data_IF_137043556941
#
_entry.id   IF_137043556941
#
_cell.length_a   1.000
_cell.length_b   1.000
_cell.length_c   1.000
_cell.angle_alpha   90.00
_cell.angle_beta   90.00
_cell.angle_gamma   90.00
#
_symmetry.space_group_name_H-M   'P 1'
#
loop_
_entity.id
_entity.type
_entity.pdbx_description
1 polymer ?
#
# COMPACT_ATOMS: atom_id res chain seq x y z
N UNK A 1 -4.73 22.58 41.08
CA UNK A 1 -3.71 22.82 40.10
C UNK A 1 -3.02 24.19 39.73
N UNK A 2 -1.96 24.83 39.73
CA UNK A 2 -1.71 26.56 39.33
C UNK A 2 -1.74 26.63 38.00
N UNK A 3 -2.66 27.57 38.07
CA UNK A 3 -2.80 28.12 36.27
C UNK A 3 -1.74 27.99 35.67
N UNK A 4 -0.38 28.24 35.95
CA UNK A 4 0.40 27.24 35.74
C UNK A 4 0.85 26.16 34.74
N UNK A 5 0.12 25.32 35.85
CA UNK A 5 0.56 23.91 35.13
C UNK A 5 -0.71 23.70 33.87
N UNK A 6 -1.93 24.61 33.98
CA UNK A 6 -2.46 24.28 32.94
C UNK A 6 -1.81 24.96 31.48
N UNK A 7 -1.38 26.01 31.39
CA UNK A 7 -0.54 26.54 30.87
C UNK A 7 0.55 25.65 29.67
N UNK A 8 1.37 25.22 30.83
CA UNK A 8 2.23 24.35 30.50
C UNK A 8 1.90 23.18 29.79
N UNK A 9 0.91 22.53 30.80
CA UNK A 9 0.29 21.03 29.96
C UNK A 9 -0.67 21.84 28.21
N UNK A 10 -0.79 22.93 28.06
CA UNK A 10 -1.75 23.58 26.63
C UNK A 10 -0.05 23.66 25.61
N UNK A 11 0.97 24.29 26.22
CA UNK A 11 1.90 24.31 25.55
C UNK A 11 2.86 23.11 25.32
N UNK A 12 3.11 22.02 25.79
CA UNK A 12 3.44 20.85 25.35
C UNK A 12 2.22 20.24 24.69
N UNK A 13 1.11 20.05 24.91
CA UNK A 13 0.73 19.69 23.51
C UNK A 13 0.52 20.08 22.08
N UNK A 14 0.85 21.20 22.13
CA UNK A 14 0.97 22.12 20.91
C UNK A 14 2.19 21.74 20.34
N UNK A 15 3.42 21.11 21.43
CA UNK A 15 4.54 20.94 20.75
C UNK A 15 4.69 19.38 20.05
N UNK A 16 3.40 18.85 20.18
CA UNK A 16 3.27 17.66 19.91
C UNK A 16 2.78 17.31 18.49
N UNK A 17 4.09 17.96 17.36
CA UNK A 17 4.33 17.85 15.92
C UNK A 17 3.52 16.44 15.61
N UNK A 18 2.60 15.96 14.55
CA UNK A 18 2.92 15.31 14.00
C UNK A 18 3.74 14.30 13.45
N UNK A 19 4.32 13.43 14.36
CA UNK A 19 5.81 13.06 13.38
C UNK A 19 5.82 12.47 11.76
N UNK A 20 6.04 13.09 11.38
CA UNK A 20 5.56 12.43 9.56
C UNK A 20 6.48 11.49 9.63
N UNK A 21 5.60 10.18 9.78
CA UNK A 21 5.82 8.98 10.52
C UNK A 21 6.88 8.60 8.95
N UNK A 22 8.00 8.42 9.20
CA UNK A 22 8.83 7.23 7.60
C UNK A 22 7.89 5.83 7.60
N UNK A 23 6.88 5.93 7.42
CA UNK A 23 6.30 4.36 7.24
C UNK A 23 7.23 4.29 5.68
N UNK A 24 7.27 2.95 6.24
CA UNK A 24 7.85 1.80 5.06
C UNK A 24 7.09 1.35 4.34
N UNK A 25 7.08 1.31 2.87
CA UNK A 25 5.83 0.60 2.29
C UNK A 25 6.71 -0.23 1.42
N UNK A 26 6.52 -1.41 0.77
CA UNK A 26 6.94 -2.47 0.00
C UNK A 26 6.37 -2.61 -1.26
N UNK A 27 6.28 -2.99 -2.05
CA UNK A 27 5.39 -3.97 -3.45
C UNK A 27 6.26 -4.48 -4.33
N UNK A 28 5.93 -5.59 -4.82
CA UNK A 28 6.97 -6.51 -5.43
C UNK A 28 5.28 -7.29 -6.46
N UNK A 29 6.13 -7.33 -8.17
CA UNK A 29 5.54 -7.82 -9.07
C UNK A 29 6.01 -9.26 -9.78
N UNK A 30 5.74 -10.43 -10.49
CA UNK A 30 6.13 -11.19 -11.02
C UNK A 30 6.49 -10.70 -12.64
N UNK A 31 7.38 -10.71 -12.77
CA UNK A 31 7.68 -11.26 -14.31
C UNK A 31 8.62 -11.59 -15.28
N UNK A 32 8.04 -12.79 -15.61
CA UNK A 32 8.47 -13.68 -15.64
C UNK A 32 8.99 -14.54 -14.77
N UNK A 33 10.44 -15.02 -14.96
CA UNK A 33 11.19 -15.60 -13.68
C UNK A 33 11.88 -14.52 -12.67
N UNK A 34 11.08 -13.25 -12.51
CA UNK A 34 11.49 -12.33 -11.80
C UNK A 34 10.39 -11.87 -11.33
N UNK A 35 10.88 -11.84 -9.55
CA UNK A 35 10.35 -10.84 -8.46
C UNK A 35 10.77 -9.49 -8.68
N UNK A 36 10.50 -8.15 -9.27
CA UNK A 36 10.82 -7.27 -8.94
C UNK A 36 10.16 -5.74 -8.19
N UNK A 37 10.24 -5.26 -7.39
CA UNK A 37 9.57 -4.06 -6.53
C UNK A 37 10.47 -3.36 -6.20
N UNK A 38 10.02 -2.35 -4.79
CA UNK A 38 10.22 -1.07 -4.55
C UNK A 38 10.45 -1.37 -3.07
N UNK A 39 11.04 -0.68 -2.33
CA UNK A 39 11.59 -0.48 -1.13
C UNK A 39 11.07 1.15 -0.97
N UNK A 40 9.87 1.76 -0.07
CA UNK A 40 9.60 3.30 -0.55
C UNK A 40 9.07 3.88 0.97
N UNK A 41 9.76 5.13 1.54
CA UNK A 41 8.45 6.08 2.42
C UNK A 41 7.40 6.36 1.88
N UNK A 42 6.34 6.45 3.37
CA UNK A 42 5.37 7.56 2.57
C UNK A 42 6.07 9.09 1.97
N UNK A 43 5.54 9.56 1.11
CA UNK A 43 6.52 10.60 0.28
C UNK A 43 7.28 10.27 -0.82
N UNK A 44 7.31 8.76 -1.21
CA UNK A 44 7.82 8.02 -2.34
C UNK A 44 9.48 7.90 -3.08
N UNK A 45 9.49 8.72 -1.51
CA UNK A 45 11.67 8.68 -1.03
C UNK A 45 11.86 6.80 -1.32
N UNK A 46 12.82 6.41 -2.14
CA UNK A 46 13.49 5.28 -2.07
C UNK A 46 13.84 4.75 -0.71
N UNK A 47 14.13 3.68 -0.32
CA UNK A 47 14.81 3.05 0.98
C UNK A 47 15.69 2.33 0.52
N UNK A 48 16.86 2.62 0.01
CA UNK A 48 18.15 1.91 -0.28
C UNK A 48 18.84 1.60 0.66
N UNK A 49 18.57 1.95 2.21
CA UNK A 49 19.31 1.49 3.20
C UNK A 49 18.49 0.55 3.89
N UNK A 50 17.32 -0.15 3.07
CA UNK A 50 16.44 -0.94 3.76
C UNK A 50 16.67 -2.40 3.55
N UNK A 51 16.68 -3.77 3.95
CA UNK A 51 16.78 -5.10 4.28
C UNK A 51 15.45 -5.36 3.54
N UNK A 52 15.16 -5.95 2.35
CA UNK A 52 14.18 -7.25 1.70
C UNK A 52 14.86 -8.30 2.29
N UNK A 53 14.04 -9.64 2.66
CA UNK A 53 14.07 -10.74 3.36
C UNK A 53 13.08 -11.42 2.02
N UNK A 54 13.35 -12.26 1.17
CA UNK A 54 12.11 -13.27 0.74
C UNK A 54 11.82 -14.36 1.46
N UNK A 55 10.88 -14.63 1.63
CA UNK A 55 10.67 -15.87 2.53
C UNK A 55 9.86 -16.69 1.88
N UNK A 56 9.59 -18.15 1.97
CA UNK A 56 8.54 -19.16 1.88
C UNK A 56 7.46 -18.77 2.08
N UNK A 57 6.25 -20.03 1.83
CA UNK A 57 4.89 -20.37 2.95
C UNK A 57 4.91 -20.31 4.28
N UNK A 58 6.62 -21.04 4.67
CA UNK A 58 6.39 -21.59 6.03
C UNK A 58 7.49 -20.58 6.90
N UNK A 59 7.55 -19.43 6.05
CA UNK A 59 8.78 -18.16 6.83
C UNK A 59 10.12 -18.39 6.24
N UNK A 60 10.58 -19.86 6.23
CA UNK A 60 12.31 -19.93 5.54
C UNK A 60 12.70 -18.90 4.92
N UNK A 61 14.26 -17.73 5.03
CA UNK A 61 14.23 -16.61 4.13
C UNK A 61 15.05 -17.93 3.11
N UNK A 62 14.49 -17.44 1.66
CA UNK A 62 15.19 -17.91 0.49
C UNK A 62 16.40 -16.97 -0.16
N UNK A 63 16.33 -15.53 0.23
CA UNK A 63 17.02 -14.58 -0.12
C UNK A 63 16.94 -13.45 1.03
N UNK A 64 17.83 -12.58 1.15
CA UNK A 64 18.39 -11.11 1.48
C UNK A 64 18.47 -10.37 0.45
N UNK A 65 17.82 -9.02 0.11
CA UNK A 65 18.65 -8.02 -0.50
C UNK A 65 18.65 -6.80 -0.15
N UNK A 66 19.09 -6.22 -0.79
CA UNK A 66 19.51 -4.52 -0.35
C UNK A 66 19.13 -3.79 -1.65
N UNK A 67 18.42 -2.91 -1.13
CA UNK A 67 17.47 -2.05 -2.32
C UNK A 67 18.04 -0.95 -2.83
N UNK A 68 18.36 -0.82 -4.42
CA UNK A 68 18.95 0.63 -4.56
C UNK A 68 19.11 1.71 -4.27
N UNK A 69 19.17 2.67 -4.32
CA UNK A 69 18.99 4.23 -3.56
C UNK A 69 17.27 4.68 -4.22
N UNK A 70 17.23 4.31 -5.25
CA UNK A 70 15.72 4.77 -5.67
C UNK A 70 15.00 3.79 -5.15
N UNK A 71 15.13 2.47 -3.93
CA UNK A 71 13.90 1.47 -3.56
C UNK A 71 14.29 0.07 -4.14
N UNK A 72 14.88 0.19 -5.66
CA UNK A 72 14.53 -0.56 -6.54
C UNK A 72 14.86 -2.05 -6.28
N UNK A 73 14.31 -3.36 -6.05
CA UNK A 73 15.39 -4.52 -5.75
C UNK A 73 14.40 -5.87 -6.94
N UNK A 74 15.48 -6.31 -7.04
CA UNK A 74 15.59 -7.20 -7.64
C UNK A 74 15.60 -8.82 -7.58
N UNK A 75 14.83 -10.22 -7.52
CA UNK A 75 15.01 -11.38 -7.38
C UNK A 75 14.35 -12.43 -8.40
N UNK A 76 15.51 -13.13 -8.95
CA UNK A 76 15.26 -14.63 -9.36
C UNK A 76 14.48 -15.79 -8.83
N UNK A 77 13.40 -15.78 -9.53
CA UNK A 77 12.40 -17.47 -8.89
C UNK A 77 12.67 -18.31 -9.92
N UNK A 78 12.93 -20.02 -8.99
CA UNK A 78 13.20 -21.04 -9.88
C UNK A 78 11.84 -21.65 -9.81
N UNK A 79 10.77 -21.18 -8.94
CA UNK A 79 9.45 -21.71 -8.70
C UNK A 79 8.40 -21.10 -8.55
N UNK A 80 7.21 -21.29 -9.29
CA UNK A 80 5.90 -20.36 -8.90
C UNK A 80 5.08 -21.03 -7.56
N UNK A 81 6.23 -20.83 -6.78
CA UNK A 81 5.77 -20.71 -4.96
C UNK A 81 5.58 -18.91 -4.63
N UNK A 82 4.76 -19.16 -3.20
CA UNK A 82 4.48 -18.32 -2.75
C UNK A 82 5.98 -17.33 -2.34
N UNK A 83 5.94 -16.33 -2.22
CA UNK A 83 6.84 -15.65 -1.69
C UNK A 83 6.49 -14.68 -0.70
N UNK A 84 6.75 -14.49 0.43
CA UNK A 84 6.62 -13.53 1.31
C UNK A 84 7.99 -12.13 0.98
N UNK A 85 7.74 -11.32 0.71
CA UNK A 85 8.48 -10.12 0.81
C UNK A 85 8.81 -9.08 2.33
N UNK A 86 9.41 -9.18 3.04
CA UNK A 86 9.50 -8.53 4.39
C UNK A 86 11.27 -7.45 4.33
N UNK A 87 10.05 -5.86 4.00
CA UNK A 87 11.48 -4.74 4.36
C UNK A 87 11.51 -4.50 5.47
N UNK A 88 12.78 -4.24 6.22
CA UNK A 88 12.98 -3.81 7.09
C UNK A 88 13.75 -2.38 7.22
N UNK A 89 14.55 -2.15 7.94
CA UNK A 89 14.88 -0.72 8.28
C UNK A 89 15.72 -0.81 9.82
N UNK A 90 16.64 0.06 9.69
CA UNK A 90 17.58 -0.04 10.83
C UNK A 90 17.38 0.34 12.27
N UNK A 91 15.84 1.54 11.79
CA UNK A 91 15.21 2.29 13.23
C UNK A 91 14.28 1.23 13.11
N UNK A 92 13.74 -0.09 12.82
CA UNK A 92 12.66 -0.88 13.13
C UNK A 92 11.38 -0.26 12.20
N UNK A 93 11.30 0.15 11.47
CA UNK A 93 10.40 0.16 10.38
C UNK A 93 9.93 -1.33 9.60
N UNK A 94 8.99 -1.60 9.29
CA UNK A 94 8.38 -2.78 8.87
C UNK A 94 7.97 -3.11 7.78
N UNK A 95 7.48 -3.38 6.19
CA UNK A 95 6.24 -3.95 5.34
C UNK A 95 6.52 -4.82 4.95
N UNK A 96 5.48 -5.63 4.74
CA UNK A 96 5.33 -6.59 3.81
C UNK A 96 4.89 -6.52 2.76
N UNK A 97 5.37 -7.52 2.15
CA UNK A 97 4.02 -8.11 0.46
C UNK A 97 3.80 -9.36 0.36
N UNK A 98 2.95 -10.08 -0.27
CA UNK A 98 2.77 -11.33 -0.41
C UNK A 98 2.86 -11.38 -1.75
N UNK A 99 3.32 -12.45 -2.62
CA UNK A 99 3.01 -12.72 -4.13
C UNK A 99 3.25 -13.86 -4.52
N UNK A 100 1.34 -14.53 -4.25
CA UNK A 100 0.53 -16.04 -4.44
C UNK A 100 1.29 -16.77 -5.58
N UNK A 101 1.96 -17.76 -5.28
CA UNK A 101 2.51 -18.95 -6.45
C UNK A 101 1.43 -19.51 -7.15
N UNK A 102 0.51 -18.87 -7.63
CA UNK A 102 -0.33 -18.89 -9.36
C UNK A 102 -0.35 -17.73 -9.78
N UNK A 103 0.06 -16.91 -9.41
CA UNK A 103 -0.14 -15.84 -10.45
C UNK A 103 1.17 -15.74 -11.34
N UNK A 104 0.68 -16.28 -12.42
CA UNK A 104 1.88 -16.02 -14.12
C UNK A 104 0.50 -14.74 -14.53
N UNK A 105 1.01 -13.62 -14.59
CA UNK A 105 0.55 -12.27 -15.77
C UNK A 105 -0.56 -11.60 -14.48
N UNK A 106 -0.46 -10.29 -14.51
CA UNK A 106 -0.98 -9.01 -14.51
C UNK A 106 -1.94 -8.64 -13.51
N UNK A 107 -2.25 -9.60 -12.86
CA UNK A 107 -3.45 -9.30 -11.72
C UNK A 107 -2.95 -8.70 -10.57
N UNK A 108 -3.39 -7.33 -10.35
CA UNK A 108 -3.41 -6.40 -8.90
C UNK A 108 -4.68 -7.12 -8.25
N UNK A 109 -4.73 -7.66 -7.60
CA UNK A 109 -5.57 -8.04 -6.40
C UNK A 109 -5.24 -6.92 -5.05
N UNK A 110 -5.98 -5.98 -4.89
CA UNK A 110 -5.85 -5.23 -3.85
C UNK A 110 -6.24 -5.83 -2.55
N UNK A 111 -5.91 -5.66 -1.35
CA UNK A 111 -6.16 -6.00 -0.11
C UNK A 111 -7.23 -6.52 0.31
N UNK A 112 -8.26 -7.75 0.48
CA UNK A 112 -9.77 -8.41 0.58
C UNK A 112 -8.98 -7.30 2.30
N UNK A 113 -10.36 -6.33 2.51
CA UNK A 113 -10.62 -5.86 3.76
C UNK A 113 -11.57 -7.22 4.65
N UNK A 114 -11.07 -7.02 5.51
CA UNK A 114 -11.97 -8.05 6.49
C UNK A 114 -13.57 -8.07 6.52
N UNK A 115 -13.76 -7.68 6.28
CA UNK A 115 -15.68 -8.37 6.46
C UNK A 115 -16.60 -9.22 5.41
N UNK A 116 -16.07 -10.60 7.08
CA UNK A 116 -17.54 -11.52 6.97
C UNK A 116 -18.64 -11.18 6.29
N UNK A 117 -18.79 -12.48 5.26
CA UNK A 117 -20.25 -12.83 4.59
C UNK A 117 -20.22 -14.33 5.06
N UNK A 118 -20.65 -15.16 5.64
CA UNK A 118 -21.05 -16.43 5.76
C UNK A 118 -22.07 -16.95 5.01
N UNK A 119 -22.09 -17.04 3.73
CA UNK A 119 -23.61 -17.52 2.81
C UNK A 119 -23.34 -18.77 2.35
N UNK A 120 -24.04 -19.34 2.22
CA UNK A 120 -24.28 -20.96 1.69
C UNK A 120 -23.98 -21.35 0.37
N UNK A 121 -23.23 -22.15 0.20
CA UNK A 121 -23.06 -22.07 -1.48
C UNK A 121 -24.16 -22.47 -2.49
N UNK A 122 -24.06 -21.85 -3.86
CA UNK A 122 -24.75 -21.92 -4.55
C UNK A 122 -25.42 -23.29 -5.36
N UNK A 123 -26.41 -23.70 -5.37
CA UNK A 123 -26.55 -24.91 -5.96
C UNK A 123 -26.41 -25.85 -7.42
N UNK A 124 -25.67 -26.39 -7.62
CA UNK A 124 -25.63 -26.61 -9.38
C UNK A 124 -26.83 -26.82 -9.56
N UNK A 125 -27.29 -26.43 -11.11
CA UNK A 125 -28.13 -27.11 -12.06
C UNK A 125 -27.72 -28.19 -12.95
N UNK A 126 -28.68 -29.42 -13.45
CA UNK A 126 -28.22 -30.91 -13.47
C UNK A 126 -27.68 -30.40 -14.97
N UNK A 127 -26.42 -31.57 -15.14
CA UNK A 127 -26.31 -31.88 -16.32
C UNK A 127 -27.37 -32.72 -17.41
N UNK A 128 -27.90 -32.10 -18.25
CA UNK A 128 -28.33 -33.18 -19.45
C UNK A 128 -28.47 -31.97 -20.88
N UNK A 129 -27.91 -31.91 -21.65
CA UNK A 129 -27.68 -31.05 -23.26
C UNK A 129 -26.50 -31.32 -24.25
N UNK A 130 -26.38 -32.43 -24.91
CA UNK A 130 -25.39 -32.77 -25.78
C UNK A 130 -24.70 -31.64 -26.51
N UNK A 131 -23.21 -31.27 -26.38
CA UNK A 131 -22.86 -30.37 -26.98
C UNK A 131 -22.35 -30.59 -28.75
N UNK A 132 -22.11 -30.20 -29.66
CA UNK A 132 -21.86 -30.44 -31.37
C UNK A 132 -20.13 -30.75 -31.16
N UNK A 133 -20.23 -31.53 -31.25
CA UNK A 133 -18.37 -31.91 -31.23
C UNK A 133 -18.32 -31.33 -32.65
N UNK A 134 -17.58 -30.23 -32.76
CA UNK A 134 -16.58 -29.23 -33.64
C UNK A 134 -15.02 -29.71 -33.36
N UNK A 135 -14.61 -30.20 -34.57
CA UNK A 135 -12.84 -30.75 -34.07
C UNK A 135 -12.07 -29.45 -33.78
N UNK A 136 -11.76 -29.33 -32.79
CA UNK A 136 -10.64 -28.64 -32.34
C UNK A 136 -9.19 -28.53 -32.60
N UNK A 137 -9.28 -28.24 -34.02
CA UNK A 137 -7.86 -28.13 -34.56
C UNK A 137 -7.38 -27.08 -33.78
N UNK A 138 -6.48 -27.49 -32.96
CA UNK A 138 -5.19 -26.75 -32.23
C UNK A 138 -3.75 -26.82 -33.06
N UNK A 139 -3.43 -26.36 -33.67
CA UNK A 139 -2.80 -26.81 -34.45
C UNK A 139 -1.40 -25.69 -33.18
N UNK A 140 -0.30 -26.60 -33.02
CA UNK A 140 0.39 -26.25 -32.07
C UNK A 140 1.16 -24.40 -32.92
N UNK A 141 0.92 -23.24 -32.06
CA UNK A 141 1.45 -22.24 -31.75
C UNK A 141 2.78 -22.30 -31.39
N UNK A 142 3.71 -22.13 -32.42
CA UNK A 142 4.98 -21.79 -32.31
C UNK A 142 4.94 -20.59 -31.77
N UNK A 143 6.01 -20.20 -30.42
CA UNK A 143 6.37 -19.05 -29.67
C UNK A 143 6.70 -17.94 -30.65
N UNK A 144 5.38 -16.95 -30.69
CA UNK A 144 5.42 -15.69 -31.13
C UNK A 144 6.82 -15.13 -30.18
N UNK A 145 7.84 -14.71 -30.94
CA UNK A 145 8.84 -13.72 -30.17
C UNK A 145 8.45 -12.46 -30.52
N UNK A 146 7.71 -11.74 -29.57
CA UNK A 146 7.20 -10.14 -29.72
C UNK A 146 8.49 -9.30 -30.13
N UNK A 147 8.11 -8.60 -31.07
CA UNK A 147 9.03 -7.36 -31.25
C UNK A 147 9.58 -6.42 -30.41
N UNK A 148 10.73 -6.24 -29.96
CA UNK A 148 11.61 -5.28 -28.59
C UNK A 148 11.05 -4.09 -29.21
N UNK A 149 10.37 -3.75 -30.44
CA UNK A 149 9.75 -2.24 -30.73
C UNK A 149 8.54 -2.31 -30.05
N UNK A 150 7.84 -2.70 -30.40
CA UNK A 150 6.46 -2.98 -29.86
C UNK A 150 6.19 -3.19 -28.12
N UNK A 151 6.81 -3.62 -27.46
CA UNK A 151 7.50 -3.44 -26.25
C UNK A 151 7.49 -2.32 -26.21
N UNK A 152 8.21 -1.26 -26.32
CA UNK A 152 8.87 0.35 -26.08
C UNK A 152 8.25 0.82 -26.18
N UNK A 153 7.07 0.88 -27.53
CA UNK A 153 5.76 1.21 -27.97
C UNK A 153 5.05 1.41 -27.01
N UNK A 154 4.58 0.30 -26.39
CA UNK A 154 3.30 -0.02 -24.84
C UNK A 154 4.11 0.91 -24.18
N UNK A 155 5.71 0.46 -23.51
CA UNK A 155 5.96 0.75 -21.99
C UNK A 155 5.80 2.65 -22.50
N UNK A 156 6.22 2.80 -23.88
CA UNK A 156 6.16 4.75 -23.90
C UNK A 156 4.51 5.10 -24.03
N UNK A 157 3.88 4.45 -24.32
CA UNK A 157 2.12 4.44 -24.22
C UNK A 157 1.33 4.95 -23.18
N UNK A 158 2.10 3.75 -21.83
CA UNK A 158 1.58 3.69 -20.60
C UNK A 158 2.18 4.38 -19.79
N UNK A 159 3.46 5.42 -19.91
CA UNK A 159 4.38 6.26 -19.30
C UNK A 159 3.27 7.70 -19.30
N UNK A 160 2.70 7.75 -20.33
CA UNK A 160 1.60 8.91 -20.56
C UNK A 160 1.01 9.11 -19.94
N UNK A 161 -0.26 7.66 -19.71
CA UNK A 161 -1.28 7.58 -19.23
C UNK A 161 -0.91 7.31 -17.72
N UNK A 162 0.09 6.89 -16.98
CA UNK A 162 0.29 6.88 -15.99
C UNK A 162 0.59 8.02 -15.15
N UNK A 163 1.42 8.89 -15.51
CA UNK A 163 2.27 10.08 -15.10
C UNK A 163 1.15 10.74 -14.77
N UNK A 164 -0.17 11.32 -15.32
CA UNK A 164 -0.62 12.03 -14.97
C UNK A 164 -1.71 11.30 -14.03
N UNK A 165 -2.03 10.66 -13.98
CA UNK A 165 -2.99 10.19 -12.50
C UNK A 165 -2.02 9.80 -11.22
N UNK A 166 -0.88 9.59 -11.32
CA UNK A 166 -0.09 9.68 -10.22
C UNK A 166 0.18 11.03 -9.81
N UNK A 167 0.10 11.56 -10.75
CA UNK A 167 0.18 13.50 -10.12
C UNK A 167 -0.75 13.95 -9.47
N UNK A 168 -2.07 13.34 -9.77
CA UNK A 168 -3.16 13.56 -9.51
C UNK A 168 -3.86 12.83 -8.00
N UNK A 169 -3.18 11.99 -8.18
CA UNK A 169 -3.38 11.04 -6.93
C UNK A 169 -2.42 12.26 -5.59
N UNK A 170 -1.22 12.32 -6.01
CA UNK A 170 -0.37 13.12 -4.78
C UNK A 170 -1.01 14.55 -4.70
N UNK A 171 -1.51 15.30 -5.68
CA UNK A 171 -2.30 16.65 -5.13
C UNK A 171 -3.33 16.39 -4.24
N UNK A 172 -4.21 15.40 -4.42
CA UNK A 172 -5.28 15.18 -3.43
C UNK A 172 -5.03 14.43 -2.25
N UNK A 173 -4.07 13.53 -2.06
CA UNK A 173 -3.09 13.62 -1.08
C UNK A 173 -2.71 14.26 -0.19
N UNK A 174 -1.96 15.16 -0.87
CA UNK A 174 -2.19 16.86 -0.06
C UNK A 174 -2.72 17.71 0.33
N UNK A 175 -3.92 17.79 -0.45
CA UNK A 175 -4.80 18.79 -0.02
C UNK A 175 -5.73 18.21 1.11
N UNK A 176 -5.95 16.67 1.06
CA UNK A 176 -6.79 16.44 2.53
C UNK A 176 -6.25 15.96 3.44
N UNK A 177 -4.39 15.83 3.26
CA UNK A 177 -3.70 15.68 4.82
C UNK A 177 -3.59 17.00 5.30
N UNK A 178 -3.98 18.22 4.05
CA UNK A 178 -3.74 19.99 4.90
C UNK A 178 -5.12 20.12 5.33
N UNK A 179 -6.30 19.63 4.86
CA UNK A 179 -7.67 19.84 5.46
C UNK A 179 -7.72 18.71 6.92
N UNK A 180 -7.60 17.79 7.09
CA UNK A 180 -7.37 16.88 8.15
C UNK A 180 -6.51 17.55 9.32
N UNK A 181 -5.84 18.10 9.05
CA UNK A 181 -4.98 19.24 9.82
C UNK A 181 -5.57 19.98 10.79
N UNK A 182 -5.58 20.83 9.75
CA UNK A 182 -6.64 22.43 9.98
C UNK A 182 -7.84 21.62 10.73
N UNK A 183 -8.54 20.82 10.30
CA UNK A 183 -9.91 20.42 10.98
C UNK A 183 -9.50 20.04 12.47
N UNK A 184 -8.39 19.03 12.70
CA UNK A 184 -7.79 18.58 13.79
C UNK A 184 -7.64 20.00 14.88
N UNK A 185 -7.03 20.93 14.26
CA UNK A 185 -6.99 22.23 15.12
C UNK A 185 -8.15 22.63 15.55
N UNK A 186 -8.95 23.01 14.52
CA UNK A 186 -10.10 23.96 14.61
C UNK A 186 -11.43 23.19 15.63
N UNK A 187 -10.86 21.58 15.52
CA UNK A 187 -11.66 20.84 16.62
C UNK A 187 -11.66 20.93 17.97
N UNK A 188 -9.70 21.08 18.15
CA UNK A 188 -9.17 21.14 19.78
C UNK A 188 -9.92 22.68 20.16
N UNK A 189 -9.56 23.64 19.16
CA UNK A 189 -9.89 25.08 19.26
C UNK A 189 -11.32 25.51 20.15
N UNK A 190 -11.74 24.37 18.69
CA UNK A 190 -13.81 25.09 19.34
C UNK A 190 -14.14 23.91 20.63
N UNK A 191 -13.94 22.87 20.93
CA UNK A 191 -14.15 22.22 22.53
C UNK A 191 -13.62 22.55 23.23
N UNK A 192 -12.46 23.52 23.86
CA UNK A 192 -11.90 24.27 23.96
C UNK A 192 -12.15 25.46 24.60
N UNK A 193 -12.59 26.34 23.75
CA UNK A 193 -13.33 27.30 23.94
C UNK A 193 -14.86 27.28 24.14
N UNK A 194 -15.47 26.55 23.99
CA UNK A 194 -16.75 25.92 24.17
C UNK A 194 -17.15 25.43 26.08
N UNK A 195 -15.60 24.61 26.08
CA UNK A 195 -14.98 24.53 28.00
C UNK A 195 -15.26 25.85 28.48
N UNK A 196 -14.68 26.48 27.97
CA UNK A 196 -13.82 28.01 28.81
C UNK A 196 -15.37 28.68 28.70
N UNK A 197 -16.19 28.95 27.56
CA UNK A 197 -17.33 29.73 28.07
C UNK A 197 -18.32 29.29 28.97
N UNK A 198 -18.65 27.48 28.66
CA UNK A 198 -19.50 27.54 30.27
C UNK A 198 -19.07 27.50 31.14
N UNK A 199 -17.70 27.16 31.39
CA UNK A 199 -17.22 27.39 32.90
C UNK A 199 -16.93 29.26 33.24
N UNK A 200 -17.26 30.55 32.63
CA UNK A 200 -17.07 31.31 32.63
C UNK A 200 -18.71 31.77 32.55
N UNK A 201 -19.74 31.20 32.14
CA UNK A 201 -20.91 31.24 32.64
C UNK A 201 -21.58 30.88 33.71
N UNK A 202 -21.18 29.79 34.53
CA UNK A 202 -21.02 29.02 35.98
C UNK A 202 -20.81 30.08 36.92
N UNK A 203 -19.47 30.55 36.44
CA UNK A 203 -18.63 31.58 37.58
C UNK A 203 -19.59 32.84 37.85
N UNK A 204 -20.62 33.72 36.74
CA UNK A 204 -20.85 34.49 36.91
C UNK A 204 -22.12 34.18 37.95
N UNK A 205 -22.85 32.87 37.83
CA UNK A 205 -24.06 32.52 37.76
C UNK A 205 -23.76 32.45 39.75
N UNK A 206 -22.55 32.22 40.49
CA UNK A 206 -21.96 32.28 41.71
C UNK A 206 -21.66 33.34 42.54
N UNK A 207 -21.45 34.53 41.69
CA UNK A 207 -21.36 35.48 42.17
C UNK A 207 -21.77 36.54 42.76
#
# INVERSE_FOLDING_TARGET
MSRTASVWLLLLALMSQPALAHKLKVFAQTEGDWIRGRAYFVGGAGAGGARVEIQDSEGRVLAELTPADDGSFAYRTLAPVEHRLVARTGDGHSAQWTIAGETRQGAFSPPADPRDDSGPPPTQPPADAPAPTAPLDHAPVAPQTIDPALIGAIEQALARQTHPLAERLNTLEERVRFQDVLGGIGYILGLTGLALWWRCRRAGERA
#
